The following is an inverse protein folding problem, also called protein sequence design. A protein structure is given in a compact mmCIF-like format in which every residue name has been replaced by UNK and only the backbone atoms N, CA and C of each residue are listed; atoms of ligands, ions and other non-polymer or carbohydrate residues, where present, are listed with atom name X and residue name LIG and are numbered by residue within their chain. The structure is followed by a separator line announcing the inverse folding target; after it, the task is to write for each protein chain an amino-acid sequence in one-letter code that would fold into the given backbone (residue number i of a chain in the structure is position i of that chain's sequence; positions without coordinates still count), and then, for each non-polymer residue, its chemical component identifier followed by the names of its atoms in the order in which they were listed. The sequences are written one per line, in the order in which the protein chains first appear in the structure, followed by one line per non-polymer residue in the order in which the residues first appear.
data_IF_303521199090
#
_entry.id   IF_303521199090
#
_cell.length_a   1.000
_cell.length_b   1.000
_cell.length_c   1.000
_cell.angle_alpha   90.00
_cell.angle_beta   90.00
_cell.angle_gamma   90.00
#
_symmetry.space_group_name_H-M   'P 1'
#
loop_
_entity.id
_entity.type
_entity.pdbx_description
1 polymer ?
#
# COMPACT_ATOMS: atom_id res chain seq x y z
N UNK A 1 -16.69 4.34 7.18
CA UNK A 1 -15.75 2.74 7.37
C UNK A 1 -15.63 1.93 8.87
N UNK A 2 -15.60 0.83 8.54
CA UNK A 2 -15.36 -0.14 10.06
C UNK A 2 -13.90 0.21 10.35
N UNK A 3 -13.59 0.42 12.14
CA UNK A 3 -12.78 0.52 12.60
C UNK A 3 -11.70 -0.59 12.34
N UNK A 4 -12.24 -1.56 12.00
CA UNK A 4 -11.85 -2.67 11.43
C UNK A 4 -10.63 -2.68 10.22
N UNK A 5 -11.43 -1.96 9.42
CA UNK A 5 -11.11 -1.85 7.89
C UNK A 5 -9.80 -1.09 7.86
N UNK A 6 -10.48 0.45 8.41
CA UNK A 6 -9.14 1.08 8.77
C UNK A 6 -7.70 0.46 9.19
N UNK A 7 -7.99 -0.81 10.34
CA UNK A 7 -6.96 -0.65 10.81
C UNK A 7 -6.37 -2.45 9.54
N UNK A 8 -6.92 -2.34 9.11
CA UNK A 8 -6.38 -3.63 7.72
C UNK A 8 -5.54 -2.22 6.76
N UNK A 9 -5.96 -1.57 6.29
CA UNK A 9 -5.86 -0.51 5.67
C UNK A 9 -4.45 -0.12 6.36
N UNK A 10 -4.05 0.27 7.03
CA UNK A 10 -3.37 0.75 7.87
C UNK A 10 -2.23 -0.02 7.89
N UNK A 11 -2.42 -1.37 8.31
CA UNK A 11 -1.37 -2.97 8.43
C UNK A 11 -0.83 -2.65 6.94
N UNK A 12 -1.64 -2.43 5.81
CA UNK A 12 -1.25 -2.80 4.61
C UNK A 12 -0.30 -1.90 4.02
N UNK A 13 -0.54 -0.42 4.24
CA UNK A 13 0.34 0.81 4.27
C UNK A 13 2.01 0.16 4.85
N UNK A 14 1.53 0.17 5.96
CA UNK A 14 3.16 -0.05 6.94
C UNK A 14 4.03 -0.99 6.22
N UNK A 15 3.13 -2.50 5.65
CA UNK A 15 4.14 -2.88 4.59
C UNK A 15 4.74 -2.27 3.76
N UNK A 16 4.16 -1.66 3.09
CA UNK A 16 4.76 -0.75 1.81
C UNK A 16 5.82 0.05 2.80
N UNK A 17 5.02 0.83 3.64
CA UNK A 17 6.22 1.68 4.72
C UNK A 17 7.51 0.75 4.56
N UNK A 18 7.28 -0.77 5.25
CA UNK A 18 8.80 -1.22 5.74
C UNK A 18 9.68 -1.77 4.98
N UNK A 19 9.35 -1.92 3.04
CA UNK A 19 9.56 -2.15 1.97
C UNK A 19 10.56 -0.68 1.85
N UNK A 20 9.82 0.02 1.86
CA UNK A 20 10.40 1.68 1.60
C UNK A 20 11.48 2.01 2.16
N UNK A 21 11.68 1.57 3.89
CA UNK A 21 12.80 1.49 4.50
C UNK A 21 14.09 0.83 4.03
N UNK A 22 13.46 -0.45 3.67
CA UNK A 22 14.64 -1.59 2.93
C UNK A 22 15.03 -0.80 2.26
N UNK A 23 14.29 -0.40 0.75
CA UNK A 23 15.19 0.19 -0.32
C UNK A 23 15.69 1.79 0.08
N UNK A 24 15.60 2.50 0.77
CA UNK A 24 16.48 3.38 1.28
C UNK A 24 18.02 2.63 1.74
N UNK A 25 18.01 1.19 2.24
CA UNK A 25 19.13 0.96 3.01
C UNK A 25 20.02 0.03 1.40
N UNK A 26 19.71 0.45 -0.20
CA UNK A 26 19.84 0.03 -1.08
C UNK A 26 19.52 -1.56 -1.58
N UNK A 27 18.57 -2.25 -1.28
CA UNK A 27 17.86 -3.39 -1.16
C UNK A 27 17.19 -3.14 -2.54
N UNK A 28 17.00 -3.83 -3.27
CA UNK A 28 15.76 -3.87 -4.63
C UNK A 28 14.80 -4.43 -3.90
N UNK A 29 13.32 -3.76 -3.63
CA UNK A 29 12.18 -3.89 -3.42
C UNK A 29 11.29 -4.64 -4.53
N UNK A 30 11.70 -3.94 -5.41
CA UNK A 30 10.35 -4.05 -6.26
C UNK A 30 9.21 -5.34 -6.70
N UNK A 31 9.99 -6.40 -6.61
CA UNK A 31 9.33 -7.16 -6.83
C UNK A 31 8.35 -7.98 -5.18
N UNK A 32 8.76 -7.63 -4.21
CA UNK A 32 8.15 -7.48 -3.11
C UNK A 32 7.11 -7.09 -2.90
N UNK A 33 7.36 -5.61 -3.09
CA UNK A 33 6.24 -4.24 -3.46
C UNK A 33 5.36 -4.98 -4.24
N UNK A 34 5.48 -5.67 -5.35
CA UNK A 34 4.07 -6.54 -6.08
C UNK A 34 3.88 -7.21 -5.58
N UNK A 35 3.97 -8.25 -4.84
CA UNK A 35 3.53 -9.19 -4.42
C UNK A 35 2.98 -8.94 -2.94
N UNK A 36 2.82 -7.48 -2.34
CA UNK A 36 2.59 -7.29 -0.96
C UNK A 36 1.31 -6.85 -1.49
N UNK A 37 1.10 -5.84 -2.73
CA UNK A 37 0.02 -5.17 -3.48
C UNK A 37 -0.95 -6.25 -3.93
N UNK A 38 -0.49 -7.42 -4.42
CA UNK A 38 -1.25 -8.29 -5.22
C UNK A 38 -2.22 -8.85 -4.18
N UNK A 39 -1.27 -9.09 -2.75
CA UNK A 39 -1.85 -10.19 -1.81
C UNK A 39 -3.01 -9.46 -0.74
N UNK A 40 -2.65 -7.74 -1.30
CA UNK A 40 -3.71 -6.78 0.15
C UNK A 40 -4.95 -6.78 -0.83
N UNK A 41 -4.40 -6.68 -2.25
CA UNK A 41 -6.00 -6.73 -3.19
C UNK A 41 -6.55 -7.96 -3.37
N UNK A 42 -6.14 -9.26 -2.95
CA UNK A 42 -6.88 -10.47 -2.95
C UNK A 42 -7.68 -10.15 -1.39
N UNK A 43 -6.71 -10.00 -0.88
CA UNK A 43 -7.76 -10.14 0.59
C UNK A 43 -8.68 -9.78 0.51
N UNK A 44 -8.81 -8.41 0.32
CA UNK A 44 -9.79 -7.13 -0.21
C UNK A 44 -11.05 -8.07 -0.68
N UNK A 45 -10.56 -8.98 -1.70
CA UNK A 45 -11.34 -9.58 -2.38
C UNK A 45 -12.50 -11.02 -1.29
N UNK A 46 -11.71 -11.56 -0.56
CA UNK A 46 -12.03 -12.63 0.14
C UNK A 46 -12.85 -11.99 1.53
N UNK A 47 -12.24 -10.83 2.16
CA UNK A 47 -13.11 -10.26 3.19
C UNK A 47 -14.94 -10.32 3.06
N UNK A 48 -15.81 -11.04 3.63
CA UNK A 48 -17.08 -11.23 3.85
C UNK A 48 -17.45 -10.18 4.64
N UNK A 49 -16.89 -8.86 5.37
CA UNK A 49 -17.16 -7.86 6.30
C UNK A 49 -17.03 -6.39 5.41
N UNK A 50 -16.68 -6.54 4.25
CA UNK A 50 -16.94 -5.06 3.59
C UNK A 50 -16.93 -5.17 1.94
N UNK A 51 -17.16 -4.14 1.77
CA UNK A 51 -17.11 -3.85 0.20
C UNK A 51 -15.55 -4.19 -0.28
N UNK A 52 -15.25 -5.09 -1.15
CA UNK A 52 -13.64 -5.03 -1.58
C UNK A 52 -13.21 -3.69 -2.11
N UNK A 53 -14.50 -3.46 -2.91
CA UNK A 53 -14.21 -1.87 -3.80
C UNK A 53 -13.45 -0.69 -2.53
N UNK A 54 -14.82 -0.79 -1.76
CA UNK A 54 -14.39 0.14 -0.50
C UNK A 54 -13.12 0.26 0.04
N UNK A 55 -12.08 -0.96 0.25
CA UNK A 55 -11.04 -1.32 0.58
C UNK A 55 -9.90 -0.99 0.01
N UNK A 56 -10.33 -1.00 -0.91
CA UNK A 56 -9.19 -0.69 -2.54
C UNK A 56 -9.00 0.68 -2.47
N UNK A 57 -10.09 1.47 -2.54
CA UNK A 57 -10.24 3.12 -2.71
C UNK A 57 -9.49 3.67 -1.85
N UNK A 58 -9.77 3.09 -0.37
CA UNK A 58 -9.23 3.91 1.04
C UNK A 58 -7.48 3.44 1.04
N UNK A 59 -7.62 1.84 0.37
CA UNK A 59 -5.78 1.79 0.31
C UNK A 59 -4.74 2.69 -1.12
N UNK A 60 -5.67 2.81 -1.53
CA UNK A 60 -5.18 3.43 -2.68
C UNK A 60 -5.30 5.18 -2.09
N UNK A 61 -5.63 5.36 -1.30
CA UNK A 61 -5.92 6.94 -1.42
C UNK A 61 -4.57 6.98 0.24
N UNK A 62 -4.52 5.82 0.33
CA UNK A 62 -3.63 5.93 1.99
C UNK A 62 -2.06 5.60 0.95
N UNK A 63 -1.99 5.26 0.14
CA UNK A 63 -0.67 4.75 -0.75
C UNK A 63 -0.25 6.42 -1.02
N UNK A 64 -1.30 7.36 -2.00
CA UNK A 64 -1.06 8.49 -2.71
C UNK A 64 -0.51 9.61 -1.17
N UNK A 65 -1.57 9.59 -0.29
CA UNK A 65 -1.32 10.49 1.14
C UNK A 65 0.27 10.05 1.44
N UNK A 66 0.45 8.42 1.70
CA UNK A 66 1.91 7.91 2.20
C UNK A 66 3.47 8.73 1.20
N UNK A 67 2.53 8.60 -0.23
CA UNK A 67 4.05 9.48 -1.14
C UNK A 67 4.14 10.88 -0.61
N UNK A 68 3.07 11.73 -0.65
CA UNK A 68 2.76 13.13 -0.81
C UNK A 68 3.55 13.45 0.39
N UNK A 69 3.00 12.76 1.90
CA UNK A 69 3.59 13.24 2.80
C UNK A 69 5.46 12.53 3.39
N UNK A 70 5.72 11.65 2.46
CA UNK A 70 7.27 11.48 2.79
C UNK A 70 8.22 12.48 2.54
N UNK A 71 8.93 12.62 3.28
CA UNK A 71 9.71 13.85 3.67
C UNK A 71 10.78 13.72 2.62
N UNK A 72 11.21 14.98 2.01
CA UNK A 72 11.98 15.12 0.80
C UNK A 72 13.40 13.87 1.12
N UNK A 73 13.45 13.87 2.40
CA UNK A 73 14.94 13.07 2.60
C UNK A 73 15.14 12.08 2.45
N UNK A 74 13.90 11.34 1.98
CA UNK A 74 13.38 9.63 1.90
C UNK A 74 12.91 9.57 0.27
N UNK A 75 13.60 9.83 -0.74
CA UNK A 75 13.04 9.86 -1.93
C UNK A 75 13.35 7.99 -2.18
N UNK A 76 13.58 7.16 -1.49
CA UNK A 76 13.30 5.92 -1.91
C UNK A 76 12.02 5.32 -1.24
N UNK A 77 11.57 5.81 -0.28
CA UNK A 77 10.51 5.96 0.53
C UNK A 77 9.07 5.77 -0.37
N UNK A 78 9.51 7.33 -0.73
CA UNK A 78 8.43 8.02 -1.71
C UNK A 78 8.15 7.21 -3.28
N UNK A 79 9.33 6.71 -3.74
CA UNK A 79 9.36 6.23 -4.96
C UNK A 79 9.15 4.64 -4.69
N UNK A 80 8.97 4.04 -3.63
CA UNK A 80 8.40 2.61 -3.17
C UNK A 80 6.70 3.10 -3.24
N UNK A 81 6.35 4.00 -2.74
CA UNK A 81 4.76 4.53 -2.08
C UNK A 81 4.30 4.75 -3.71
N UNK A 82 4.62 5.88 -5.06
CA UNK A 82 4.55 5.86 -6.28
C UNK A 82 4.50 4.64 -6.97
N UNK A 83 5.45 3.30 -6.40
CA UNK A 83 4.97 2.14 -7.52
C UNK A 83 4.09 1.30 -7.11
N UNK A 84 3.78 1.73 -5.48
CA UNK A 84 2.85 0.82 -5.29
C UNK A 84 1.24 1.35 -5.86
N UNK A 85 1.29 2.10 -5.65
CA UNK A 85 0.20 2.86 -6.26
C UNK A 85 0.07 2.66 -7.85
N UNK A 86 0.96 2.89 -8.61
CA UNK A 86 0.97 2.82 -9.74
C UNK A 86 0.69 1.18 -10.15
N UNK A 87 1.12 0.22 -9.60
CA UNK A 87 0.37 -1.42 -9.37
C UNK A 87 -0.86 -1.72 -9.21
N UNK A 88 -1.26 -0.74 -8.32
CA UNK A 88 -2.24 -1.27 -7.51
C UNK A 88 -3.52 -0.90 -8.34
N UNK A 89 -4.66 -1.70 -8.81
CA UNK A 89 -5.53 -1.83 -9.24
C UNK A 89 -6.82 -0.55 -9.50
N UNK A 90 -7.19 0.05 -9.68
CA UNK A 90 -8.28 1.10 -9.65
C UNK A 90 -10.15 0.34 -9.51
N UNK A 91 -10.30 -0.73 -9.65
CA UNK A 91 -11.31 -1.79 -9.53
C UNK A 91 -10.74 -3.17 -9.11
N UNK A 92 -11.13 -3.94 -8.23
CA UNK A 92 -11.44 -5.28 -7.80
C UNK A 92 -12.20 -6.32 -7.90
#
# INVERSE_FOLDING_TARGET
MNHHEEGLVRQYRGVISALGVVAMKGEDVTERVKTAVTEHCEHFRILKSSEPQNNLIAYRAALKMASHTTHESQPQVKATYDYALSICPTEL
#
